data_IF_876737524975
#
_entry.id   IF_876737524975
#
_cell.length_a   1.000
_cell.length_b   1.000
_cell.length_c   1.000
_cell.angle_alpha   90.00
_cell.angle_beta   90.00
_cell.angle_gamma   90.00
#
_symmetry.space_group_name_H-M   'P 1'
#
loop_
_entity.id
_entity.type
_entity.pdbx_description
1 polymer ?
#
# COMPACT_ATOMS: atom_id res chain seq x y z
N UNK A 1 30.89 39.32 28.20
CA UNK A 1 29.46 38.35 28.38
C UNK A 1 29.72 37.15 27.56
N UNK A 2 30.41 36.02 28.30
CA UNK A 2 30.44 35.21 27.08
C UNK A 2 29.08 33.89 27.07
N UNK A 3 28.30 33.94 26.66
CA UNK A 3 27.05 33.41 26.30
C UNK A 3 27.33 32.01 26.13
N UNK A 4 27.50 31.26 27.13
CA UNK A 4 27.32 29.13 26.82
C UNK A 4 27.13 28.39 25.43
N UNK A 5 27.66 28.56 24.39
CA UNK A 5 27.38 27.82 23.07
C UNK A 5 26.92 25.97 23.52
N UNK A 6 27.20 26.07 24.92
CA UNK A 6 27.68 24.13 24.95
C UNK A 6 26.54 23.48 24.94
N UNK A 7 25.78 24.55 25.56
CA UNK A 7 24.40 23.58 26.07
C UNK A 7 23.16 23.27 25.06
N UNK A 8 23.11 24.23 23.60
CA UNK A 8 22.26 24.29 22.70
C UNK A 8 22.52 23.05 21.97
N UNK A 9 24.09 22.43 21.75
CA UNK A 9 24.59 21.72 20.53
C UNK A 9 23.98 20.36 21.55
N UNK A 10 24.02 20.02 22.40
CA UNK A 10 23.15 18.71 23.09
C UNK A 10 21.67 18.29 22.88
N UNK A 11 21.03 19.54 22.98
CA UNK A 11 19.46 19.65 22.56
C UNK A 11 18.96 19.45 21.30
N UNK A 12 19.89 19.88 20.14
CA UNK A 12 19.92 19.43 18.93
C UNK A 12 20.19 18.31 19.07
N UNK A 13 21.14 17.32 18.85
CA UNK A 13 21.69 15.90 18.99
C UNK A 13 20.55 15.09 19.59
N UNK A 14 19.82 15.37 20.78
CA UNK A 14 18.72 14.98 21.45
C UNK A 14 17.36 15.47 20.72
N UNK A 15 17.13 16.29 19.84
CA UNK A 15 15.73 16.82 18.69
C UNK A 15 16.01 15.92 17.81
N UNK A 16 17.13 15.64 17.47
CA UNK A 16 17.89 14.76 15.83
C UNK A 16 17.29 13.20 16.06
N UNK A 17 17.27 12.75 17.14
CA UNK A 17 17.70 11.20 17.09
C UNK A 17 15.91 11.32 18.04
N UNK A 18 14.73 11.87 17.21
CA UNK A 18 13.43 11.52 17.99
C UNK A 18 12.91 11.60 16.17
N UNK A 19 13.15 11.77 14.72
CA UNK A 19 13.00 11.71 13.93
C UNK A 19 13.52 10.49 13.10
N UNK A 20 12.66 9.82 13.57
CA UNK A 20 12.83 7.86 13.23
C UNK A 20 11.83 7.87 12.39
N UNK A 21 11.97 7.44 11.31
CA UNK A 21 10.79 7.81 10.07
C UNK A 21 10.31 5.75 10.73
N UNK A 22 8.89 6.02 10.52
CA UNK A 22 8.12 4.71 11.33
C UNK A 22 8.52 4.23 10.03
N UNK A 23 8.70 2.04 10.29
CA UNK A 23 8.70 2.02 8.45
C UNK A 23 7.81 1.62 8.55
N UNK A 24 7.09 2.76 7.55
CA UNK A 24 5.90 2.21 6.80
C UNK A 24 6.29 0.86 5.27
N UNK A 25 4.92 0.70 5.22
CA UNK A 25 5.39 0.25 3.38
C UNK A 25 5.95 1.29 2.77
N UNK A 26 6.99 0.14 2.10
CA UNK A 26 7.90 1.34 1.31
C UNK A 26 7.04 0.97 -0.64
N UNK A 27 6.47 0.10 -0.72
CA UNK A 27 5.89 -0.36 -1.79
C UNK A 27 4.52 -1.57 -2.06
N UNK A 28 3.35 -0.96 -2.69
CA UNK A 28 2.66 -1.46 -2.81
C UNK A 28 2.13 -1.64 -3.96
N UNK A 29 1.89 -3.04 -4.95
CA UNK A 29 1.97 -3.09 -5.94
C UNK A 29 0.55 -4.22 -6.27
N UNK A 30 -0.56 -3.80 -6.93
CA UNK A 30 -2.25 -4.51 -7.08
C UNK A 30 -1.61 -4.75 -8.68
N UNK A 31 -1.99 -5.38 -8.92
CA UNK A 31 -2.80 -6.48 -10.32
C UNK A 31 -4.14 -6.10 -10.05
N UNK A 32 -5.05 -5.50 -11.59
CA UNK A 32 -6.16 -5.29 -11.43
C UNK A 32 -6.75 -5.82 -13.27
N UNK A 33 -7.19 -6.85 -13.38
CA UNK A 33 -8.02 -6.72 -14.99
C UNK A 33 -9.61 -6.72 -14.95
N UNK A 34 -9.20 -6.18 -16.27
CA UNK A 34 -10.84 -5.36 -16.57
C UNK A 34 -12.13 -6.08 -16.25
N UNK A 35 -11.99 -7.50 -16.63
CA UNK A 35 -12.99 -8.23 -16.19
C UNK A 35 -12.90 -8.69 -14.95
N UNK A 36 -12.43 -8.29 -13.69
CA UNK A 36 -12.09 -8.76 -12.52
C UNK A 36 -13.56 -7.63 -12.06
N UNK A 37 -13.48 -6.20 -12.57
CA UNK A 37 -14.33 -4.87 -12.23
C UNK A 37 -15.66 -5.30 -12.44
N UNK A 38 -16.02 -6.08 -14.00
CA UNK A 38 -16.66 -6.28 -14.38
C UNK A 38 -17.66 -8.13 -13.84
N UNK A 39 -17.07 -8.35 -12.99
CA UNK A 39 -17.77 -9.48 -11.76
C UNK A 39 -17.64 -8.63 -10.46
N UNK A 40 -17.36 -7.88 -10.45
CA UNK A 40 -17.37 -7.01 -8.90
C UNK A 40 -18.48 -5.67 -9.47
N UNK A 41 -19.28 -5.35 -10.82
CA UNK A 41 -20.23 -4.38 -10.98
C UNK A 41 -21.54 -5.65 -11.13
N UNK A 42 -21.84 -6.96 -10.78
CA UNK A 42 -22.30 -7.92 -10.97
C UNK A 42 -22.69 -8.24 -9.64
N UNK A 43 -21.79 -8.18 -8.98
CA UNK A 43 -21.82 -8.11 -7.43
C UNK A 43 -20.90 -9.09 -6.37
N UNK A 44 -20.28 -9.82 -7.61
CA UNK A 44 -19.34 -10.36 -6.83
C UNK A 44 -18.21 -9.64 -6.15
N UNK A 45 -17.23 -10.35 -5.12
CA UNK A 45 -15.98 -9.90 -4.26
C UNK A 45 -15.14 -10.86 -5.07
N UNK A 46 -13.82 -10.40 -5.89
CA UNK A 46 -12.88 -11.10 -5.96
C UNK A 46 -11.46 -10.76 -5.40
N UNK A 47 -10.53 -11.66 -5.49
CA UNK A 47 -9.20 -11.80 -4.53
C UNK A 47 -8.47 -11.14 -5.87
N UNK A 48 -7.96 -10.03 -5.31
CA UNK A 48 -6.92 -9.48 -6.47
C UNK A 48 -5.60 -9.61 -5.87
N UNK A 49 -4.27 -9.49 -6.84
CA UNK A 49 -3.31 -9.89 -6.05
C UNK A 49 -2.41 -8.38 -5.66
N UNK A 50 -1.66 -8.87 -4.32
CA UNK A 50 -0.90 -7.68 -3.68
C UNK A 50 0.29 -8.09 -3.40
N UNK A 51 1.49 -7.32 -3.74
CA UNK A 51 2.80 -7.27 -2.93
C UNK A 51 3.12 -6.17 -2.70
N UNK A 52 3.45 -6.42 -1.45
CA UNK A 52 4.05 -5.23 -0.39
C UNK A 52 5.75 -5.56 -0.29
N UNK A 53 6.35 -4.61 -0.14
CA UNK A 53 7.75 -4.32 0.18
C UNK A 53 7.19 -3.28 1.42
N UNK A 54 8.22 -4.08 2.62
CA UNK A 54 8.47 -2.86 3.75
C UNK A 54 9.87 -3.06 3.96
N UNK A 55 11.12 -1.91 4.02
CA UNK A 55 12.50 -1.87 4.18
C UNK A 55 12.58 -1.46 6.11
N UNK A 56 13.23 -2.53 6.10
CA UNK A 56 13.63 -2.15 7.79
C UNK A 56 15.29 -1.90 7.43
N UNK A 57 15.86 -0.69 8.49
CA UNK A 57 17.21 0.13 8.53
C UNK A 57 17.46 -0.80 9.85
N UNK A 58 18.88 -1.19 9.26
CA UNK A 58 19.78 -2.10 10.40
C UNK A 58 19.70 -3.23 10.55
N UNK A 59 20.32 -3.79 11.36
CA UNK A 59 20.42 -5.63 11.60
C UNK A 59 19.06 -5.71 12.48
N UNK A 60 18.33 -6.52 12.34
CA UNK A 60 17.64 -6.95 12.91
C UNK A 60 17.93 -8.12 14.41
N UNK A 61 18.15 -7.27 15.17
CA UNK A 61 19.08 -8.27 16.32
C UNK A 61 18.01 -8.70 17.55
N UNK A 62 16.76 -8.54 17.44
CA UNK A 62 15.40 -8.75 18.06
C UNK A 62 15.11 -9.99 17.79
N UNK A 63 15.27 -10.24 16.12
CA UNK A 63 14.48 -10.83 15.51
C UNK A 63 12.66 -10.18 15.38
N UNK A 64 12.72 -9.11 15.25
CA UNK A 64 11.68 -8.34 14.90
C UNK A 64 10.69 -8.99 13.72
N UNK A 65 11.67 -8.70 12.45
CA UNK A 65 11.35 -9.61 10.84
C UNK A 65 10.40 -10.80 11.48
N UNK A 66 10.86 -12.16 12.14
CA UNK A 66 10.13 -12.77 11.97
C UNK A 66 8.75 -12.62 12.93
N UNK A 67 8.74 -12.40 13.99
CA UNK A 67 7.85 -12.29 14.92
C UNK A 67 6.49 -11.18 13.76
N UNK A 68 6.80 -9.72 13.29
CA UNK A 68 6.14 -9.36 12.61
C UNK A 68 5.60 -10.03 11.47
N UNK A 69 6.14 -11.25 10.73
CA UNK A 69 6.10 -11.70 9.68
C UNK A 69 4.83 -12.86 10.18
N UNK A 70 5.12 -13.80 11.48
CA UNK A 70 4.24 -14.10 12.18
C UNK A 70 2.81 -13.57 12.55
N UNK A 71 3.04 -12.73 13.13
CA UNK A 71 1.70 -11.38 13.19
C UNK A 71 1.22 -11.29 12.09
N UNK A 72 1.94 -10.96 11.00
CA UNK A 72 0.86 -10.42 9.36
C UNK A 72 0.15 -11.75 8.80
N UNK A 73 0.61 -13.00 9.03
CA UNK A 73 0.02 -14.26 8.90
C UNK A 73 -1.60 -14.46 9.52
N UNK A 74 -1.71 -13.55 10.98
CA UNK A 74 -2.76 -13.72 11.23
C UNK A 74 -4.22 -13.05 10.57
N UNK A 75 -3.63 -12.12 9.31
CA UNK A 75 -4.42 -10.63 9.09
C UNK A 75 -4.76 -11.43 6.98
N UNK A 76 -3.40 -11.69 7.14
CA UNK A 76 -3.41 -11.93 5.59
C UNK A 76 -4.24 -13.86 4.73
N UNK A 77 -4.32 -14.10 3.68
CA UNK A 77 -4.59 -15.76 3.43
C UNK A 77 -3.75 -16.24 3.30
N UNK A 78 -4.14 -17.50 4.12
CA UNK A 78 -3.06 -18.45 4.32
C UNK A 78 -1.98 -19.27 2.81
N UNK A 79 -2.25 -18.89 2.09
CA UNK A 79 -1.74 -19.20 1.21
C UNK A 79 -0.37 -17.36 0.42
N UNK A 80 -0.18 -16.79 1.55
CA UNK A 80 0.77 -15.78 1.34
C UNK A 80 1.89 -15.76 1.84
N UNK A 81 2.48 -15.34 0.50
CA UNK A 81 4.20 -15.39 0.77
C UNK A 81 5.04 -14.40 1.27
N UNK A 82 5.97 -15.41 2.21
CA UNK A 82 6.28 -14.13 2.42
C UNK A 82 8.45 -14.69 2.54
N UNK A 83 8.74 -13.51 2.36
CA UNK A 83 10.13 -13.08 1.62
C UNK A 83 11.17 -12.30 2.60
N UNK A 84 12.38 -12.40 2.73
CA UNK A 84 12.97 -11.76 3.77
C UNK A 84 14.74 -11.67 2.66
N UNK A 85 15.35 -10.24 2.55
CA UNK A 85 15.96 -10.38 1.18
C UNK A 85 16.81 -9.30 2.01
N UNK A 86 18.32 -9.58 1.75
CA UNK A 86 19.22 -8.20 2.27
C UNK A 86 18.94 -6.95 1.27
N UNK A 87 18.72 -5.93 1.81
CA UNK A 87 18.63 -5.04 0.92
C UNK A 87 19.98 -3.96 0.95
N UNK A 88 20.01 -2.30 0.47
CA UNK A 88 21.35 -1.78 0.43
C UNK A 88 21.31 -1.09 2.52
N UNK A 89 20.46 -1.02 2.87
CA UNK A 89 20.70 -0.07 4.07
C UNK A 89 19.79 -1.02 5.35
N UNK A 90 19.84 -2.71 4.60
CA UNK A 90 19.07 -3.15 5.71
C UNK A 90 18.65 -4.54 5.29
N UNK A 91 17.39 -4.92 6.04
CA UNK A 91 16.43 -6.25 5.61
C UNK A 91 14.91 -5.60 4.79
N UNK A 92 14.62 -5.96 3.91
CA UNK A 92 13.53 -6.19 3.00
C UNK A 92 12.54 -7.13 3.18
N UNK A 93 11.24 -7.40 4.06
CA UNK A 93 10.63 -8.10 3.69
C UNK A 93 9.74 -7.96 2.57
N UNK A 94 9.33 -8.80 1.83
CA UNK A 94 8.44 -8.82 0.71
C UNK A 94 7.05 -9.70 1.18
N UNK A 95 5.95 -9.25 0.90
CA UNK A 95 4.77 -9.99 0.85
C UNK A 95 4.08 -10.19 -0.29
N UNK A 96 3.52 -11.68 -1.18
CA UNK A 96 3.11 -11.58 -1.97
C UNK A 96 1.46 -12.24 -1.58
N UNK A 97 0.44 -11.65 -1.74
CA UNK A 97 -0.56 -11.76 -1.29
C UNK A 97 -1.83 -11.24 -1.88
N UNK A 98 -3.09 -11.66 -1.90
CA UNK A 98 -4.57 -11.20 -2.43
C UNK A 98 -5.08 -9.96 -1.40
N UNK A 99 -5.82 -9.01 -1.81
CA UNK A 99 -6.85 -8.42 -0.87
C UNK A 99 -8.02 -8.14 -2.14
N UNK A 100 -9.58 -7.99 -1.27
CA UNK A 100 -10.34 -7.84 -1.74
C UNK A 100 -10.88 -6.32 -2.46
N UNK A 101 -11.54 -7.05 -3.23
CA UNK A 101 -11.96 -5.74 -4.54
C UNK A 101 -13.21 -6.53 -4.39
N UNK A 102 -14.46 -5.33 -4.76
CA UNK A 102 -15.48 -5.44 -4.46
C UNK A 102 -16.38 -4.07 -4.39
N UNK A 103 -17.37 -4.03 -4.02
CA UNK A 103 -18.57 -2.72 -4.08
C UNK A 103 -18.60 -2.22 -2.54
N UNK A 104 -19.55 -1.04 -2.31
CA UNK A 104 -19.50 -0.67 -0.65
C UNK A 104 -20.80 -1.65 0.06
N UNK A 105 -21.39 -2.33 -0.95
CA UNK A 105 -22.26 -3.16 -0.58
C UNK A 105 -22.06 -4.38 -0.29
N UNK A 106 -21.55 -5.27 -1.61
CA UNK A 106 -20.73 -6.66 -1.09
C UNK A 106 -19.35 -6.57 -0.02
N UNK A 107 -18.74 -5.77 -0.10
CA UNK A 107 -17.78 -6.14 1.01
C UNK A 107 -17.47 -6.27 2.11
N UNK A 108 -18.54 -5.95 2.54
CA UNK A 108 -19.18 -5.93 4.55
C UNK A 108 -18.93 -6.97 4.72
N UNK A 109 -19.82 -7.88 3.88
CA UNK A 109 -20.29 -9.23 4.61
C UNK A 109 -19.25 -10.36 4.14
N UNK A 110 -18.32 -9.81 3.10
CA UNK A 110 -17.13 -10.37 2.57
C UNK A 110 -16.02 -10.49 3.75
N UNK A 111 -16.02 -9.29 4.60
CA UNK A 111 -14.87 -9.07 5.59
C UNK A 111 -15.16 -9.49 7.00
N UNK A 112 -16.32 -9.82 7.14
CA UNK A 112 -16.52 -10.25 8.64
C UNK A 112 -16.54 -12.00 8.47
N UNK A 113 -16.36 -12.58 7.44
CA UNK A 113 -15.81 -13.74 7.33
C UNK A 113 -14.27 -14.07 7.24
N UNK A 114 -13.67 -12.87 6.23
CA UNK A 114 -12.25 -13.10 5.77
C UNK A 114 -11.74 -11.45 6.42
N UNK A 115 -11.43 -11.50 7.50
CA UNK A 115 -10.83 -10.08 7.99
C UNK A 115 -9.43 -10.16 7.03
N UNK A 116 -9.24 -8.53 6.68
CA UNK A 116 -8.04 -8.22 5.98
C UNK A 116 -8.09 -6.89 6.42
N UNK A 117 -6.77 -6.17 6.12
CA UNK A 117 -6.17 -5.45 6.38
C UNK A 117 -6.63 -4.26 5.63
N UNK A 118 -6.46 -4.37 4.17
CA UNK A 118 -6.54 -3.58 2.97
C UNK A 118 -7.93 -3.87 1.84
N UNK A 119 -8.63 -3.16 1.17
CA UNK A 119 -9.73 -3.21 0.52
C UNK A 119 -9.12 -2.63 -1.04
N UNK A 120 -10.09 -3.01 -2.07
CA UNK A 120 -10.22 -2.04 -3.15
C UNK A 120 -11.99 -2.27 -3.26
N UNK A 121 -12.42 -0.50 -3.33
CA UNK A 121 -13.72 -0.61 -3.39
C UNK A 121 -14.44 -0.02 -4.68
N UNK A 122 -15.16 -0.47 -5.42
CA UNK A 122 -15.23 -0.64 -6.49
C UNK A 122 -16.97 0.65 -6.44
N UNK A 123 -16.39 2.01 -7.22
CA UNK A 123 -17.82 2.23 -7.38
C UNK A 123 -17.74 3.45 -8.51
N UNK A 124 -18.83 3.29 -9.72
CA UNK A 124 -19.34 4.52 -10.60
C UNK A 124 -17.89 4.10 -11.72
N UNK A 125 -17.26 2.92 -11.49
CA UNK A 125 -16.16 2.76 -12.77
C UNK A 125 -14.93 2.93 -11.95
N UNK A 126 -14.83 3.92 -10.56
CA UNK A 126 -13.51 4.26 -9.32
C UNK A 126 -13.09 3.08 -8.51
N UNK A 127 -11.81 3.03 -8.83
CA UNK A 127 -11.31 1.73 -7.60
C UNK A 127 -10.49 2.68 -6.68
N UNK A 128 -10.86 2.40 -5.51
CA UNK A 128 -10.35 3.45 -4.51
C UNK A 128 -9.76 2.13 -3.38
N UNK A 129 -8.46 2.30 -3.15
CA UNK A 129 -7.69 1.85 -1.67
C UNK A 129 -7.93 2.13 -0.56
N UNK A 130 -8.58 1.43 0.38
CA UNK A 130 -8.77 1.67 1.52
C UNK A 130 -8.63 0.38 2.65
N UNK A 131 -8.33 1.37 3.77
CA UNK A 131 -8.18 0.35 5.03
C UNK A 131 -9.11 -0.22 6.03
N UNK A 132 -8.98 -0.66 6.15
CA UNK A 132 -10.06 -2.00 7.00
C UNK A 132 -9.99 -1.48 8.55
N UNK A 133 -10.82 -1.95 9.63
CA UNK A 133 -10.90 -2.52 10.53
C UNK A 133 -9.73 -2.92 11.17
N UNK A 134 -9.20 -4.33 10.26
CA UNK A 134 -8.02 -5.07 10.57
C UNK A 134 -6.90 -4.40 10.80
N UNK A 135 -6.25 -3.40 9.62
CA UNK A 135 -5.37 -2.54 9.40
C UNK A 135 -5.24 -2.28 10.98
N UNK A 136 -5.81 -1.25 11.51
CA UNK A 136 -5.48 -0.51 12.72
C UNK A 136 -5.35 -1.57 14.31
N UNK A 137 -5.98 -2.78 13.68
CA UNK A 137 -5.36 -3.56 14.92
C UNK A 137 -4.30 -4.61 14.29
N UNK A 138 -3.61 -4.72 13.53
CA UNK A 138 -2.77 -5.07 12.96
C UNK A 138 -1.63 -4.07 13.46
N UNK A 139 -1.36 -2.33 13.16
CA UNK A 139 -0.79 -1.74 13.92
C UNK A 139 -0.68 -1.78 15.19
N UNK A 140 -1.26 -1.68 15.83
CA UNK A 140 -1.07 -1.85 17.16
C UNK A 140 -0.91 -2.63 17.83
N UNK A 141 -0.60 -4.29 17.36
CA UNK A 141 -0.31 -5.32 17.50
C UNK A 141 1.82 -5.34 17.12
N UNK A 142 1.65 -4.51 16.07
CA UNK A 142 3.17 -4.41 15.25
C UNK A 142 3.81 -3.31 16.04
N UNK A 143 3.48 -2.33 16.64
CA UNK A 143 3.59 -1.64 18.07
C UNK A 143 4.25 -2.26 19.21
N UNK A 144 3.78 -3.01 19.42
CA UNK A 144 4.04 -3.95 20.86
C UNK A 144 5.17 -4.69 19.93
N UNK A 145 5.48 -5.44 18.94
CA UNK A 145 6.73 -5.76 18.50
C UNK A 145 8.09 -4.72 18.73
N UNK A 146 7.71 -3.84 17.89
CA UNK A 146 8.57 -2.55 17.85
C UNK A 146 7.82 -1.21 17.44
N UNK A 147 7.70 -0.60 18.57
CA UNK A 147 6.79 1.03 18.23
C UNK A 147 7.27 1.75 16.75
N UNK A 148 8.35 1.45 15.32
CA UNK A 148 8.65 1.84 14.52
C UNK A 148 8.02 1.58 13.53
N UNK A 149 7.28 0.02 13.76
CA UNK A 149 6.58 -0.72 12.84
C UNK A 149 5.20 -0.48 12.97
N UNK A 150 4.92 0.12 11.30
CA UNK A 150 3.45 0.32 11.04
C UNK A 150 3.08 -0.35 9.42
N UNK A 151 2.30 -0.95 9.34
CA UNK A 151 1.51 -0.54 8.28
C UNK A 151 0.62 0.41 7.79
N UNK A 152 0.64 1.51 8.27
CA UNK A 152 -0.03 2.30 7.59
C UNK A 152 -0.17 3.00 6.06
N UNK A 153 -1.03 3.41 5.77
CA UNK A 153 -1.14 3.80 4.66
C UNK A 153 -0.95 5.25 4.37
N UNK A 154 -0.75 6.42 3.45
CA UNK A 154 -0.62 5.72 2.31
C UNK A 154 1.68 5.15 2.10
N UNK A 155 1.44 3.85 1.39
CA UNK A 155 2.79 3.76 1.14
C UNK A 155 3.31 4.66 0.49
N UNK A 156 4.71 5.12 0.49
CA UNK A 156 5.88 5.83 -0.07
C UNK A 156 5.58 5.72 -1.84
N UNK A 157 5.27 4.35 -2.14
CA UNK A 157 4.59 4.04 -3.70
C UNK A 157 3.42 3.12 -3.89
N UNK A 158 2.10 3.81 -4.24
CA UNK A 158 1.21 2.30 -4.44
C UNK A 158 1.17 2.37 -5.97
N UNK A 159 1.43 1.24 -6.67
CA UNK A 159 1.55 1.16 -8.11
C UNK A 159 0.19 0.54 -8.18
N UNK A 160 -0.79 0.86 -9.51
CA UNK A 160 -1.80 0.01 -10.26
C UNK A 160 -1.21 -1.12 -10.99
N UNK A 161 -1.29 -1.65 -11.88
CA UNK A 161 -1.34 -2.69 -13.14
C UNK A 161 -2.33 -2.94 -13.24
N UNK A 162 -3.16 -2.27 -14.12
CA UNK A 162 -4.55 -2.44 -15.28
C UNK A 162 -4.08 -2.75 -16.28
N UNK A 163 -4.70 -4.42 -16.66
CA UNK A 163 -4.92 -5.00 -17.73
C UNK A 163 -6.04 -5.50 -17.91
N UNK A 164 -5.68 -4.90 -19.22
CA UNK A 164 -7.46 -4.93 -20.38
C UNK A 164 -7.06 -7.02 -20.88
N UNK A 165 -8.20 -7.38 -20.29
CA UNK A 165 -8.77 -9.06 -20.62
C UNK A 165 -9.91 -8.74 -21.47
N UNK A 166 -10.78 -7.19 -21.84
CA UNK A 166 -11.79 -7.26 -22.51
C UNK A 166 -11.66 -7.11 -23.76
N UNK A 167 -12.71 -7.44 -24.72
CA UNK A 167 -12.66 -7.14 -26.28
C UNK A 167 -12.79 -5.69 -26.71
N UNK A 168 -13.10 -4.77 -25.14
CA UNK A 168 -13.54 -3.47 -25.56
C UNK A 168 -12.35 -2.50 -25.23
N UNK A 169 -12.18 -1.71 -25.74
CA UNK A 169 -11.36 -0.61 -25.22
C UNK A 169 -11.45 -0.15 -23.76
N UNK A 170 -10.81 0.18 -22.99
CA UNK A 170 -10.58 0.76 -22.07
C UNK A 170 -9.37 1.92 -21.31
N UNK A 171 -10.20 2.73 -20.99
CA UNK A 171 -9.62 4.16 -20.74
C UNK A 171 -9.01 4.08 -19.04
N UNK A 172 -7.75 4.28 -18.56
CA UNK A 172 -7.71 4.25 -17.57
C UNK A 172 -7.12 5.96 -17.13
N UNK A 173 -8.08 6.53 -16.29
CA UNK A 173 -8.00 7.85 -15.70
C UNK A 173 -7.33 8.26 -14.10
N UNK A 174 -6.56 8.76 -14.15
CA UNK A 174 -6.00 9.20 -12.69
C UNK A 174 -5.24 10.56 -12.85
N UNK A 175 -5.10 10.98 -11.36
CA UNK A 175 -4.65 12.38 -11.34
C UNK A 175 -3.37 12.29 -10.04
N UNK A 176 -2.04 13.24 -10.34
CA UNK A 176 -1.48 13.61 -10.13
C UNK A 176 -0.02 12.32 -9.71
N UNK A 177 0.12 11.25 -10.44
CA UNK A 177 0.28 10.20 -10.89
C UNK A 177 1.56 9.88 -11.58
N UNK A 178 2.41 8.95 -11.42
CA UNK A 178 3.37 8.68 -12.51
C UNK A 178 3.29 7.45 -13.51
N UNK A 179 3.83 7.82 -14.39
CA UNK A 179 3.35 6.56 -15.37
C UNK A 179 4.79 6.51 -16.57
N UNK A 180 5.62 5.04 -16.25
CA UNK A 180 6.73 4.97 -17.17
C UNK A 180 7.80 6.11 -16.87
N UNK A 181 7.49 6.21 -15.20
CA UNK A 181 8.70 7.22 -14.43
C UNK A 181 8.61 8.80 -14.78
N UNK A 182 7.32 9.48 -15.73
CA UNK A 182 6.86 10.79 -15.91
C UNK A 182 6.26 11.19 -15.30
N UNK A 183 5.99 11.92 -14.49
CA UNK A 183 4.68 12.61 -13.51
C UNK A 183 3.86 13.04 -14.52
N UNK A 184 2.70 13.11 -14.53
CA UNK A 184 1.29 13.49 -15.17
C UNK A 184 0.18 14.11 -14.09
N UNK A 185 -0.37 15.46 -13.95
CA UNK A 185 -1.37 15.90 -13.52
C UNK A 185 -2.33 15.58 -13.30
N UNK A 186 -2.85 14.90 -15.30
CA UNK A 186 -4.02 14.53 -15.46
C UNK A 186 -3.42 13.20 -16.24
N UNK A 187 -3.60 11.89 -15.65
CA UNK A 187 -3.05 10.89 -16.79
C UNK A 187 -4.80 9.98 -17.56
N UNK A 188 -4.47 10.13 -18.86
CA UNK A 188 -5.29 9.55 -19.74
C UNK A 188 -4.30 8.33 -20.43
N UNK A 189 -5.09 7.00 -20.69
CA UNK A 189 -4.56 6.38 -21.31
C UNK A 189 -5.37 5.08 -21.86
N UNK A 190 -5.42 5.26 -22.87
CA UNK A 190 -6.77 3.85 -23.53
C UNK A 190 -5.96 2.92 -23.72
N UNK A 191 -5.91 1.46 -23.34
CA UNK A 191 -5.46 0.29 -23.44
C UNK A 191 -5.77 -0.63 -24.29
N UNK A 192 -5.27 -1.40 -25.18
CA UNK A 192 -5.91 -2.43 -25.93
C UNK A 192 -5.69 -3.85 -25.33
N UNK A 193 -6.79 -5.07 -26.07
CA UNK A 193 -6.81 -6.07 -25.38
C UNK A 193 -5.22 -6.58 -25.06
N UNK A 194 -5.15 -7.35 -24.09
CA UNK A 194 -3.61 -7.93 -23.59
C UNK A 194 -2.76 -7.21 -23.36
N UNK A 195 -2.92 -5.50 -23.01
CA UNK A 195 -2.05 -4.83 -22.62
C UNK A 195 -1.75 -4.28 -21.26
N UNK A 196 -1.09 -3.77 -20.84
CA UNK A 196 -1.41 -3.49 -19.32
C UNK A 196 -0.81 -1.73 -19.51
N UNK A 197 -1.42 -1.21 -18.69
CA UNK A 197 -0.51 0.02 -17.77
C UNK A 197 -0.38 0.39 -16.41
N UNK A 198 0.63 0.57 -16.02
CA UNK A 198 1.09 0.90 -14.57
C UNK A 198 0.90 2.63 -14.45
N UNK A 199 0.41 2.80 -13.44
CA UNK A 199 0.36 4.32 -12.34
C UNK A 199 0.47 3.91 -11.24
N UNK A 200 1.42 5.09 -10.70
CA UNK A 200 2.10 4.89 -9.71
C UNK A 200 1.70 6.42 -8.88
N UNK A 201 0.96 6.01 -7.58
CA UNK A 201 0.94 6.88 -6.75
C UNK A 201 1.90 7.03 -5.72
N UNK A 202 2.56 8.43 -5.84
CA UNK A 202 3.46 8.71 -4.53
C UNK A 202 3.44 8.90 -3.32
N UNK A 203 3.16 8.73 -2.47
CA UNK A 203 2.91 8.92 -1.05
C UNK A 203 3.63 9.94 -0.52
N UNK A 204 3.74 10.94 -0.43
CA UNK A 204 5.36 12.06 0.43
C UNK A 204 4.65 11.32 2.07
N UNK A 205 5.83 12.58 2.51
CA UNK A 205 5.96 12.20 4.09
C UNK A 205 4.97 13.64 4.61
N UNK A 206 4.82 14.59 3.47
CA UNK A 206 4.06 15.78 3.93
C UNK A 206 2.44 15.51 3.33
N UNK A 207 1.88 16.10 4.18
CA UNK A 207 0.62 16.73 4.34
C UNK A 207 -0.46 16.49 3.26
N UNK A 208 0.31 16.95 2.04
CA UNK A 208 -1.15 17.03 0.46
C UNK A 208 -1.63 16.18 0.19
N UNK A 209 -0.93 14.73 0.08
CA UNK A 209 -1.04 13.81 -0.01
C UNK A 209 -2.15 12.80 0.81
N UNK A 210 -1.67 13.36 2.26
CA UNK A 210 -3.42 12.34 2.93
C UNK A 210 -4.53 12.38 2.91
N UNK A 211 -4.91 13.60 1.91
CA UNK A 211 -6.47 13.80 1.92
C UNK A 211 -7.12 13.25 0.38
N UNK A 212 -6.02 12.79 -0.33
CA UNK A 212 -6.20 12.32 -1.68
C UNK A 212 -6.27 10.57 -2.02
N UNK A 213 -7.27 10.23 -2.27
CA UNK A 213 -7.51 8.69 -1.86
C UNK A 213 -6.97 8.04 -3.11
N UNK A 214 -5.97 7.33 -3.06
CA UNK A 214 -5.74 6.19 -4.13
C UNK A 214 -6.66 6.28 -5.11
N UNK A 215 -6.72 6.48 -5.96
CA UNK A 215 -8.30 6.27 -6.94
C UNK A 215 -7.61 5.84 -8.49
N UNK A 216 -8.56 5.43 -8.62
CA UNK A 216 -7.89 5.47 -10.24
C UNK A 216 -9.88 5.35 -10.71
N UNK A 217 -9.69 5.60 -12.46
CA UNK A 217 -11.16 5.84 -12.92
C UNK A 217 -10.93 5.45 -13.87
N UNK A 218 -12.12 4.03 -14.63
CA UNK A 218 -12.07 3.34 -15.47
C UNK A 218 -13.11 3.72 -17.02
N UNK A 219 -12.94 3.56 -17.82
CA UNK A 219 -13.66 3.92 -18.75
C UNK A 219 -14.07 2.30 -19.16
N UNK A 220 -15.10 1.55 -19.35
CA UNK A 220 -15.01 0.14 -19.80
C UNK A 220 -16.29 0.25 -21.32
#
# INVERSE_FOLDING_TARGET
MMVNIKFNFWIIVILSLFILPACKPEKLEIEVYTSDIQSVNEGEVIEVPLKVEFSMIGEDKNNELPKATDLAKKYLPEDSEFEITKGTFGNVMTIVTSIPMGTKKSLPNYLKENPRPLMLVVSDNKIILESTGSLKTLNSELKDINFMLSADLPAKSTIFRITSDSKKKVTVLATAVFSEKKPYLHFEKSIKRRKSVEVEFKGGDDSVYKEIPVQLELEL
#
